data_IF_490703004481
#
_entry.id   IF_490703004481
#
_cell.length_a   1.000
_cell.length_b   1.000
_cell.length_c   1.000
_cell.angle_alpha   90.00
_cell.angle_beta   90.00
_cell.angle_gamma   90.00
#
_symmetry.space_group_name_H-M   'P 1'
#
loop_
_entity.id
_entity.type
_entity.pdbx_description
1 polymer ?
#
# COMPACT_ATOMS: atom_id res chain seq x y z
N UNK A 1 12.70 -56.34 -38.92
CA UNK A 1 10.95 -56.30 -38.11
C UNK A 1 10.94 -55.23 -36.35
N UNK A 2 9.86 -54.37 -36.50
CA UNK A 2 9.93 -53.59 -35.75
C UNK A 2 10.23 -53.47 -34.47
N UNK A 3 11.03 -52.55 -34.09
CA UNK A 3 11.14 -51.53 -32.31
C UNK A 3 9.54 -51.26 -32.31
N UNK A 4 9.35 -51.73 -30.43
CA UNK A 4 8.45 -50.77 -30.63
C UNK A 4 8.46 -50.89 -28.74
N UNK A 5 9.10 -50.45 -27.96
CA UNK A 5 9.40 -50.41 -26.67
C UNK A 5 8.53 -48.56 -26.25
N UNK A 6 7.25 -48.68 -26.00
CA UNK A 6 6.56 -47.48 -25.44
C UNK A 6 7.02 -46.93 -24.85
N UNK A 7 7.71 -45.74 -24.68
CA UNK A 7 8.28 -44.79 -23.47
C UNK A 7 7.21 -43.96 -23.02
N UNK A 8 6.46 -44.47 -21.44
CA UNK A 8 5.51 -43.55 -21.26
C UNK A 8 6.28 -42.27 -20.52
N UNK A 9 6.23 -41.42 -21.78
CA UNK A 9 7.00 -39.76 -20.95
C UNK A 9 5.87 -39.29 -19.32
N UNK A 10 6.34 -39.05 -18.54
CA UNK A 10 5.75 -38.80 -17.22
C UNK A 10 6.08 -37.49 -17.37
N UNK A 11 5.84 -36.27 -17.92
CA UNK A 11 6.14 -34.80 -18.02
C UNK A 11 5.78 -34.25 -16.75
N UNK A 12 6.55 -34.26 -16.00
CA UNK A 12 6.24 -33.60 -13.93
C UNK A 12 6.10 -32.06 -14.61
N UNK A 13 4.54 -31.79 -14.16
CA UNK A 13 4.69 -29.96 -14.35
C UNK A 13 5.12 -29.75 -12.75
N UNK A 14 6.08 -28.83 -12.80
CA UNK A 14 6.74 -28.68 -11.49
C UNK A 14 5.45 -27.16 -11.41
N UNK A 15 4.41 -27.68 -10.78
CA UNK A 15 4.09 -26.16 -10.27
C UNK A 15 4.49 -24.91 -8.85
N UNK A 16 4.93 -24.19 -9.79
CA UNK A 16 5.51 -23.29 -8.41
C UNK A 16 4.40 -22.60 -7.62
N UNK A 17 3.81 -23.06 -6.64
CA UNK A 17 3.27 -22.45 -5.51
C UNK A 17 4.14 -21.08 -5.20
N UNK A 18 3.49 -19.96 -5.83
CA UNK A 18 3.81 -18.89 -5.22
C UNK A 18 3.24 -18.67 -4.01
N UNK A 19 3.81 -18.88 -2.86
CA UNK A 19 2.95 -18.56 -1.44
C UNK A 19 3.36 -17.21 -1.60
N UNK A 20 1.99 -16.44 -0.92
CA UNK A 20 2.13 -14.75 -0.70
C UNK A 20 3.79 -15.07 0.54
N UNK A 21 3.97 -14.38 0.40
CA UNK A 21 5.75 -14.54 1.50
C UNK A 21 5.08 -14.11 2.82
N UNK A 22 5.23 -15.09 3.64
CA UNK A 22 4.76 -15.09 5.02
C UNK A 22 5.05 -13.70 5.60
N UNK A 23 6.82 -13.44 5.15
CA UNK A 23 6.88 -11.94 6.15
C UNK A 23 6.56 -11.12 5.53
N UNK A 24 6.28 -10.78 4.42
CA UNK A 24 5.39 -9.13 4.28
C UNK A 24 3.86 -9.64 5.41
N UNK A 25 3.53 -10.32 5.67
CA UNK A 25 2.08 -10.06 6.53
C UNK A 25 2.70 -9.77 7.71
N UNK A 26 3.61 -10.64 8.25
CA UNK A 26 4.22 -10.19 9.60
C UNK A 26 4.87 -8.64 9.72
N UNK A 27 4.77 -8.07 8.66
CA UNK A 27 5.31 -6.46 8.67
C UNK A 27 4.27 -5.34 9.07
N UNK A 28 2.91 -6.29 8.98
CA UNK A 28 1.78 -5.63 9.13
C UNK A 28 1.14 -5.67 10.67
N UNK A 29 0.44 -4.74 10.88
CA UNK A 29 -0.59 -4.59 12.24
C UNK A 29 -1.83 -5.91 11.76
N UNK A 30 -2.18 -6.56 12.58
CA UNK A 30 -3.21 -7.73 12.49
C UNK A 30 -3.03 -8.28 10.49
N UNK A 31 -1.88 -8.78 10.22
CA UNK A 31 -1.81 -9.00 8.82
C UNK A 31 -2.37 -9.79 8.77
N UNK A 32 -2.63 -11.27 9.26
CA UNK A 32 -3.08 -12.54 9.39
C UNK A 32 -4.51 -12.74 9.75
N UNK A 33 -5.00 -11.35 10.47
CA UNK A 33 -6.21 -11.32 11.07
C UNK A 33 -7.49 -10.99 9.93
N UNK A 34 -7.24 -10.45 8.95
CA UNK A 34 -8.19 -10.17 7.88
C UNK A 34 -9.05 -11.50 7.16
N UNK A 35 -10.24 -11.54 7.62
CA UNK A 35 -10.47 -12.98 7.17
C UNK A 35 -10.57 -13.29 5.88
N UNK A 36 -10.60 -14.22 5.70
CA UNK A 36 -10.20 -15.09 4.36
C UNK A 36 -9.23 -14.38 2.88
N UNK A 37 -8.21 -13.33 3.57
CA UNK A 37 -7.48 -12.87 2.96
C UNK A 37 -5.56 -13.09 3.48
N UNK A 38 -5.37 -14.33 2.59
CA UNK A 38 -3.42 -14.12 3.06
C UNK A 38 -2.70 -13.69 2.58
N UNK A 39 -3.08 -12.43 1.60
CA UNK A 39 -2.38 -11.67 0.86
C UNK A 39 -2.63 -10.05 0.61
N UNK A 40 -2.55 -9.20 2.01
CA UNK A 40 -3.80 -7.98 1.39
C UNK A 40 -2.99 -6.62 0.73
N UNK A 41 -1.77 -6.84 0.08
CA UNK A 41 -1.07 -6.38 -0.99
C UNK A 41 -1.34 -6.88 -2.32
N UNK A 42 -2.11 -7.90 -2.39
CA UNK A 42 -2.47 -8.47 -4.01
C UNK A 42 -4.06 -8.46 -4.13
N UNK A 43 -4.29 -8.08 -5.64
CA UNK A 43 -5.81 -8.51 -6.05
C UNK A 43 -6.38 -9.31 -5.56
N UNK A 44 -5.20 -10.58 -5.61
CA UNK A 44 -6.09 -12.19 -5.62
C UNK A 44 -5.58 -12.26 -4.00
N UNK A 45 -7.09 -12.20 -3.30
CA UNK A 45 -6.56 -12.42 -1.31
C UNK A 45 -6.07 -13.74 -1.15
N UNK A 46 -5.87 -14.55 -2.16
CA UNK A 46 -4.72 -16.01 -2.10
C UNK A 46 -3.53 -15.84 -2.10
N UNK A 47 -3.05 -14.41 -3.12
CA UNK A 47 -1.65 -13.67 -3.62
C UNK A 47 -1.34 -14.32 -4.55
N UNK A 48 -0.02 -13.84 -4.90
CA UNK A 48 0.17 -13.64 -6.70
C UNK A 48 -0.30 -12.76 -7.47
N UNK A 49 0.21 -12.53 -8.47
CA UNK A 49 -0.57 -12.10 -9.72
C UNK A 49 -0.20 -10.31 -9.50
N UNK A 50 -1.27 -9.15 -9.79
CA UNK A 50 -0.97 -8.36 -9.70
C UNK A 50 -1.20 -7.66 -8.22
N UNK A 51 -0.64 -6.26 -7.90
CA UNK A 51 -0.94 -6.05 -6.34
C UNK A 51 -1.81 -4.96 -6.69
N UNK A 52 -2.58 -4.77 -5.39
CA UNK A 52 -3.61 -3.55 -4.97
C UNK A 52 -3.09 -2.43 -4.71
N UNK A 53 -3.61 -1.69 -4.81
CA UNK A 53 -3.32 0.06 -4.42
C UNK A 53 -2.31 -0.31 -2.97
N UNK A 54 -3.09 -0.77 -2.20
CA UNK A 54 -2.65 -1.33 -0.72
C UNK A 54 -1.09 -1.48 -0.67
N UNK A 55 -1.19 -2.58 -1.91
CA UNK A 55 0.72 -3.19 -2.00
C UNK A 55 1.25 -2.69 -2.74
N UNK A 56 0.50 -1.46 -3.57
CA UNK A 56 1.63 -0.62 -3.93
C UNK A 56 2.11 0.96 -3.42
N UNK A 57 1.39 0.93 -2.43
CA UNK A 57 1.59 1.70 -1.36
C UNK A 57 2.86 1.47 -0.14
N UNK A 58 2.81 0.26 0.17
CA UNK A 58 3.30 -0.37 0.99
C UNK A 58 4.82 -0.57 0.18
N UNK A 59 5.04 -1.15 -1.28
CA UNK A 59 6.24 -1.15 -2.20
C UNK A 59 6.60 0.41 -1.83
N UNK A 60 6.33 1.47 -2.00
CA UNK A 60 6.48 2.92 -1.95
C UNK A 60 7.08 3.18 -0.63
N UNK A 61 6.15 2.34 0.04
CA UNK A 61 6.64 2.66 1.84
C UNK A 61 8.36 2.00 2.38
N UNK A 62 8.47 1.18 0.84
CA UNK A 62 9.73 0.30 1.28
C UNK A 62 9.88 -0.93 1.89
N UNK A 63 8.57 -1.75 1.94
CA UNK A 63 8.26 -2.55 2.72
C UNK A 63 7.62 -2.20 4.07
N UNK A 64 7.29 -1.43 4.59
CA UNK A 64 7.95 -0.86 6.08
C UNK A 64 6.23 -0.57 6.71
N UNK A 65 5.77 -0.69 7.72
CA UNK A 65 4.92 0.46 8.56
C UNK A 65 5.16 1.34 9.01
N UNK A 66 5.13 2.42 8.18
CA UNK A 66 5.31 3.65 8.19
C UNK A 66 5.04 4.56 8.88
N UNK A 67 4.95 5.76 9.17
CA UNK A 67 3.73 6.92 9.98
C UNK A 67 2.87 7.13 8.36
N UNK A 68 3.87 7.53 7.54
CA UNK A 68 2.90 8.02 6.41
C UNK A 68 1.76 6.72 5.54
N UNK A 69 2.34 5.32 5.80
CA UNK A 69 1.62 4.41 5.10
C UNK A 69 0.96 3.92 6.22
N UNK A 70 0.81 4.42 7.45
CA UNK A 70 -0.20 3.78 8.19
C UNK A 70 -1.71 4.75 8.21
N UNK A 71 -1.30 6.33 7.90
CA UNK A 71 -2.11 7.35 7.75
C UNK A 71 -2.79 7.20 6.04
N UNK A 72 -1.88 6.53 4.95
CA UNK A 72 -2.60 6.51 3.97
C UNK A 72 -4.00 5.80 4.07
N UNK A 73 -5.25 5.99 3.07
CA UNK A 73 -6.44 5.61 2.62
C UNK A 73 -5.81 4.78 1.43
N UNK A 74 -5.35 3.54 1.15
CA UNK A 74 -4.80 3.19 0.44
C UNK A 74 -6.08 2.43 -1.05
N UNK A 75 -7.08 2.58 -0.35
CA UNK A 75 -8.28 2.12 -1.57
C UNK A 75 -8.80 3.39 -2.01
N UNK A 76 -9.55 4.28 -0.93
CA UNK A 76 -9.93 5.42 -1.33
C UNK A 76 -11.57 5.27 -0.86
N UNK A 77 -11.55 4.67 0.28
CA UNK A 77 -13.01 4.19 0.93
C UNK A 77 -13.16 5.71 2.52
N UNK A 78 -12.26 6.44 2.54
CA UNK A 78 -12.03 7.52 3.60
C UNK A 78 -11.32 7.21 4.64
N UNK A 79 -11.31 5.43 5.11
CA UNK A 79 -10.22 5.16 6.24
C UNK A 79 -9.14 4.82 6.05
N UNK A 80 -8.16 5.37 6.88
CA UNK A 80 -6.54 4.71 6.68
C UNK A 80 -6.23 3.33 6.95
N UNK A 81 -5.23 3.15 5.97
CA UNK A 81 -4.53 1.66 6.56
C UNK A 81 -4.50 1.21 8.15
N UNK A 82 -4.14 2.45 8.84
CA UNK A 82 -4.34 1.70 10.13
C UNK A 82 -5.20 1.96 10.98
N UNK A 83 -6.39 2.54 10.68
CA UNK A 83 -8.11 2.36 11.28
C UNK A 83 -7.88 0.66 10.80
N UNK A 84 -8.07 0.60 9.50
CA UNK A 84 -8.26 -0.81 9.55
C UNK A 84 -7.71 -1.92 9.71
N UNK A 85 -6.47 -1.51 10.03
CA UNK A 85 -5.67 -2.74 10.72
C UNK A 85 -5.29 -2.57 11.97
N UNK A 86 -5.91 -1.89 12.52
CA UNK A 86 -6.20 -1.97 13.90
C UNK A 86 -5.41 -0.62 14.85
N UNK A 87 -4.50 -0.09 14.25
CA UNK A 87 -3.48 1.09 14.36
C UNK A 87 -3.77 2.42 14.38
N UNK A 88 -4.69 3.01 14.26
CA UNK A 88 -5.43 4.33 14.09
C UNK A 88 -4.09 5.51 14.52
N UNK A 89 -3.86 5.02 15.54
CA UNK A 89 -2.13 5.90 16.14
C UNK A 89 -0.94 5.89 15.13
N UNK A 90 -0.93 4.97 14.46
CA UNK A 90 0.38 4.26 13.63
C UNK A 90 1.64 4.37 15.20
N UNK A 91 1.21 3.69 15.96
CA UNK A 91 2.08 3.53 17.02
C UNK A 91 2.47 1.67 16.86
N UNK A 92 2.28 1.24 16.25
CA UNK A 92 2.60 -0.36 16.17
C UNK A 92 3.96 -0.08 14.87
N UNK A 93 4.62 -0.66 15.84
CA UNK A 93 6.05 -1.25 14.98
C UNK A 93 6.50 -2.60 15.05
N UNK A 94 6.60 -3.20 14.43
CA UNK A 94 7.20 -4.30 14.00
C UNK A 94 8.36 -4.43 15.00
N UNK A 95 8.44 -6.02 15.77
CA UNK A 95 9.73 -6.22 16.83
C UNK A 95 9.81 -5.71 17.82
N UNK A 96 9.08 -4.62 17.94
CA UNK A 96 9.48 -3.18 19.26
C UNK A 96 8.51 -2.63 20.29
N UNK A 97 7.04 -3.01 19.39
CA UNK A 97 5.93 -2.86 19.93
C UNK A 97 4.62 -3.23 18.35
N UNK A 98 4.49 -4.57 19.00
CA UNK A 98 3.36 -5.16 18.04
C UNK A 98 2.08 -4.70 19.18
N UNK A 99 1.68 -3.41 19.66
CA UNK A 99 0.41 -3.62 19.97
C UNK A 99 -0.79 -2.99 19.04
N UNK A 100 -1.46 -3.39 18.71
CA UNK A 100 -2.57 -2.56 18.01
C UNK A 100 -4.26 -2.16 19.10
N UNK A 101 -4.56 -1.52 18.64
CA UNK A 101 -5.91 -0.66 19.83
C UNK A 101 -6.89 -1.74 19.33
N UNK A 102 -7.57 -2.30 18.16
CA UNK A 102 -7.60 -3.77 18.22
C UNK A 102 -7.55 -5.17 17.18
N UNK A 103 -8.26 -6.01 17.46
CA UNK A 103 -7.62 -7.19 16.29
C UNK A 103 -8.96 -7.55 15.82
N UNK A 104 -10.28 -7.82 16.59
CA UNK A 104 -11.32 -7.83 16.00
C UNK A 104 -12.00 -6.44 15.15
N UNK A 105 -13.14 -6.57 14.11
CA UNK A 105 -13.64 -6.01 13.18
C UNK A 105 -12.44 -5.24 12.32
N UNK A 106 -11.49 -5.70 12.14
CA UNK A 106 -10.38 -4.99 11.44
C UNK A 106 -10.52 -5.71 9.65
N UNK A 107 -10.10 -4.81 8.56
CA UNK A 107 -10.88 -4.77 7.04
C UNK A 107 -9.55 -5.06 6.24
N UNK A 108 -10.05 -4.78 5.05
CA UNK A 108 -9.48 -4.89 3.83
C UNK A 108 -8.68 -3.90 3.33
N UNK A 109 -7.59 -3.65 3.55
CA UNK A 109 -7.30 -1.62 3.19
C UNK A 109 -7.02 -1.46 1.53
N UNK A 110 -6.96 -2.69 0.65
CA UNK A 110 -7.13 -2.58 -0.39
C UNK A 110 -8.00 -2.84 -1.07
N UNK A 111 -9.39 -2.80 -0.51
CA UNK A 111 -10.55 -3.23 -0.88
C UNK A 111 -11.50 -2.54 -0.31
N UNK A 112 -11.73 -1.29 -0.71
CA UNK A 112 -12.56 0.28 -0.91
C UNK A 112 -14.41 -0.76 -0.11
N UNK A 113 -14.96 -1.70 -0.67
CA UNK A 113 -15.77 -2.68 0.06
C UNK A 113 -16.04 -3.24 1.34
N UNK A 114 -14.77 -3.31 2.01
CA UNK A 114 -14.49 -3.92 2.91
C UNK A 114 -13.95 -2.82 4.26
N UNK A 115 -14.80 -2.56 4.95
CA UNK A 115 -14.62 -1.47 5.87
C UNK A 115 -14.96 -1.97 7.49
N UNK A 116 -13.89 -0.95 8.06
CA UNK A 116 -14.01 -1.24 9.80
C UNK A 116 -15.13 -0.47 10.57
N UNK A 117 -15.89 -1.16 11.49
CA UNK A 117 -16.60 0.03 12.12
C UNK A 117 -16.07 1.12 12.71
N UNK A 118 -16.31 2.29 12.63
CA UNK A 118 -15.98 3.74 12.57
C UNK A 118 -16.16 3.93 14.01
N UNK A 119 -17.01 3.34 15.28
CA UNK A 119 -16.89 3.49 16.23
C UNK A 119 -15.83 3.22 17.00
N UNK A 120 -14.96 1.84 16.89
CA UNK A 120 -13.58 1.48 17.05
C UNK A 120 -12.20 2.73 17.35
N UNK A 121 -13.29 3.53 16.50
CA UNK A 121 -11.91 4.90 16.87
C UNK A 121 -12.45 6.17 17.18
N UNK A 122 -13.52 6.68 17.36
CA UNK A 122 -14.31 7.42 17.11
C UNK A 122 -14.09 8.00 18.44
N UNK A 123 -13.58 7.22 19.93
CA UNK A 123 -12.91 8.17 20.87
C UNK A 123 -11.50 7.72 21.26
N UNK A 124 -10.68 7.54 20.21
CA UNK A 124 -9.18 6.91 20.14
C UNK A 124 -8.74 8.60 20.01
N UNK A 125 -7.97 9.16 21.04
CA UNK A 125 -7.18 10.00 20.69
C UNK A 125 -5.58 9.82 20.74
N UNK A 126 -4.69 10.02 19.64
CA UNK A 126 -3.64 9.74 19.49
C UNK A 126 -2.51 11.33 20.20
N UNK A 127 -1.40 10.55 21.46
CA UNK A 127 -0.56 10.99 21.92
C UNK A 127 -0.97 11.20 23.38
N UNK A 128 -1.72 10.44 23.50
CA UNK A 128 -1.78 10.26 25.28
C UNK A 128 -0.90 8.72 25.36
N UNK A 129 0.08 9.15 25.95
CA UNK A 129 0.78 7.55 26.31
C UNK A 129 0.16 6.82 28.10
N UNK A 130 -0.96 6.67 27.53
CA UNK A 130 -1.76 5.86 28.39
C UNK A 130 -2.76 5.03 27.97
N UNK A 131 -2.00 3.22 28.38
CA UNK A 131 -2.53 2.07 28.20
C UNK A 131 -4.14 1.93 29.16
N UNK A 132 -4.90 1.39 28.31
CA UNK A 132 -5.91 0.38 28.66
C UNK A 132 -7.18 1.94 29.56
N UNK A 133 -7.80 1.56 29.11
CA UNK A 133 -9.54 1.65 29.69
C UNK A 133 -9.75 2.00 30.91
N UNK A 134 -10.51 3.22 30.69
CA UNK A 134 -11.62 2.38 31.79
C UNK A 134 -12.73 4.50 31.97
N UNK A 135 -13.91 3.95 31.80
CA UNK A 135 -15.15 5.17 31.74
C UNK A 135 -15.12 6.37 33.11
N UNK A 136 -14.86 7.25 32.70
CA UNK A 136 -15.30 7.87 33.85
C UNK A 136 -15.19 9.22 33.39
N UNK A 137 -16.73 9.61 33.12
CA UNK A 137 -17.40 10.82 32.94
C UNK A 137 -17.25 12.24 34.01
N UNK A 138 -16.47 13.50 33.94
CA UNK A 138 -16.44 14.69 33.95
C UNK A 138 -16.37 15.48 32.90
N UNK A 139 -17.39 16.65 33.08
CA UNK A 139 -17.69 18.27 32.50
C UNK A 139 -16.53 19.42 33.35
N UNK A 140 -16.55 20.09 32.76
CA UNK A 140 -16.26 21.45 32.79
C UNK A 140 -14.54 21.29 32.66
N UNK A 141 -13.55 22.57 32.19
CA UNK A 141 -14.09 23.73 31.83
C UNK A 141 -13.53 24.65 31.42
N UNK A 142 -13.56 25.93 30.31
CA UNK A 142 -12.53 27.22 29.61
C UNK A 142 -11.52 27.24 30.04
N UNK A 143 -10.30 27.86 29.29
CA UNK A 143 -9.48 29.22 29.40
C UNK A 143 -9.71 29.61 28.15
N UNK A 144 -10.11 30.35 27.73
CA UNK A 144 -8.86 31.36 26.42
C UNK A 144 -8.28 32.38 26.99
N UNK A 145 -7.28 32.78 25.93
CA UNK A 145 -6.28 34.20 26.32
C UNK A 145 -6.49 34.68 24.96
N UNK A 146 -6.63 35.67 25.17
CA UNK A 146 -7.31 37.16 24.02
C UNK A 146 -5.29 38.00 24.27
N UNK A 147 -4.94 38.24 22.87
CA UNK A 147 -4.00 39.55 22.69
C UNK A 147 -4.32 40.44 21.94
N UNK A 148 -4.98 41.62 22.02
CA UNK A 148 -4.99 42.94 21.31
C UNK A 148 -3.93 43.23 21.37
N UNK A 149 -3.30 44.51 20.45
CA UNK A 149 -3.77 44.89 18.91
C UNK A 149 -2.54 45.78 18.59
N UNK A 150 -2.25 46.31 17.57
CA UNK A 150 -1.58 47.18 16.91
C UNK A 150 -1.40 47.90 15.95
N UNK A 151 -2.12 48.81 15.14
CA UNK A 151 -2.79 49.44 14.17
C UNK A 151 -1.31 50.30 13.70
N UNK A 152 -1.22 50.25 12.12
CA UNK A 152 -1.43 51.45 11.58
C UNK A 152 -1.62 51.37 9.87
N UNK A 153 -2.05 52.42 9.22
CA UNK A 153 -2.59 52.98 7.97
C UNK A 153 -1.31 53.38 7.41
N UNK A 154 -1.24 52.89 5.75
CA UNK A 154 -1.58 54.37 4.96
C UNK A 154 -1.64 53.24 3.43
N UNK A 155 -2.25 53.96 2.86
CA UNK A 155 -2.90 53.70 1.10
C UNK A 155 -1.40 54.88 0.88
N UNK A 156 -1.26 54.23 -0.57
CA UNK A 156 -1.56 55.07 -1.60
C UNK A 156 -1.22 54.91 -3.01
N UNK A 157 -1.85 55.61 -4.07
CA UNK A 157 -2.36 55.17 -5.33
C UNK A 157 -1.28 55.35 -6.49
N UNK A 158 -0.95 54.60 -7.02
CA UNK A 158 -1.62 55.26 -8.80
C UNK A 158 -0.91 53.50 -9.80
N UNK A 159 -1.82 53.42 -10.79
CA UNK A 159 -2.14 54.03 -12.25
C UNK A 159 -1.24 53.78 -12.93
N UNK A 160 -1.83 52.98 -14.16
CA UNK A 160 -1.74 53.27 -15.55
C UNK A 160 -0.61 52.14 -16.42
N UNK A 161 -0.50 51.51 -17.60
CA UNK A 161 -1.63 51.02 -18.20
C UNK A 161 -0.76 51.18 -19.34
N UNK A 162 -1.76 49.77 -20.38
CA UNK A 162 -1.02 49.43 -21.53
C UNK A 162 0.22 48.94 -21.79
N UNK A 163 -0.03 47.21 -22.86
CA UNK A 163 0.29 47.16 -24.46
C UNK A 163 -0.42 45.59 -24.33
N UNK A 164 -1.11 46.00 -25.56
CA UNK A 164 -1.67 44.55 -26.51
C UNK A 164 -1.40 43.90 -27.62
N UNK A 165 -0.77 42.98 -27.70
CA UNK A 165 -0.81 42.69 -29.29
C UNK A 165 -0.56 40.91 -29.46
N UNK A 166 -1.74 40.45 -29.94
CA UNK A 166 -2.19 39.78 -31.03
C UNK A 166 -1.05 38.89 -31.62
N UNK A 167 -1.05 37.77 -31.44
CA UNK A 167 -1.74 36.57 -32.74
C UNK A 167 -0.01 36.35 -33.25
N UNK A 168 0.28 34.74 -33.93
CA UNK A 168 -0.77 34.14 -34.50
C UNK A 168 0.34 32.70 -34.66
N UNK A 169 -0.59 31.58 -34.69
CA UNK A 169 -0.82 30.50 -35.63
C UNK A 169 1.26 29.45 -35.95
N UNK A 170 0.66 28.48 -36.53
CA UNK A 170 1.04 27.05 -37.01
C UNK A 170 2.36 26.38 -35.83
N UNK A 171 1.64 25.09 -35.97
CA UNK A 171 2.06 24.01 -36.71
C UNK A 171 1.76 22.50 -35.85
N UNK A 172 0.62 22.34 -37.19
CA UNK A 172 0.43 21.04 -36.88
C UNK A 172 1.34 19.77 -37.87
N UNK A 173 1.98 19.19 -37.20
CA UNK A 173 2.58 17.98 -38.33
C UNK A 173 2.87 17.31 -37.94
N UNK A 174 2.67 15.69 -37.94
CA UNK A 174 4.01 14.43 -38.57
C UNK A 174 4.53 13.91 -37.11
N UNK A 175 3.76 12.43 -37.09
CA UNK A 175 4.78 11.51 -37.64
C UNK A 175 4.22 10.30 -36.55
N UNK A 176 3.27 9.31 -37.19
CA UNK A 176 3.88 7.85 -37.12
C UNK A 176 5.28 7.24 -37.15
N UNK A 177 5.58 7.06 -35.64
CA UNK A 177 6.63 6.34 -35.11
C UNK A 177 6.57 5.25 -34.22
N UNK A 178 5.94 4.12 -35.39
CA UNK A 178 5.93 2.69 -34.51
C UNK A 178 7.58 2.72 -34.03
N UNK A 179 7.46 2.42 -32.78
CA UNK A 179 8.86 2.19 -31.87
C UNK A 179 8.64 0.94 -31.15
N UNK A 180 9.49 -0.65 -32.38
CA UNK A 180 9.67 -1.31 -31.40
C UNK A 180 10.77 -1.52 -30.43
N UNK A 181 9.77 -1.78 -29.02
CA UNK A 181 10.86 -1.91 -27.72
C UNK A 181 10.62 -3.30 -28.22
N UNK A 182 12.08 -3.94 -27.72
CA UNK A 182 12.47 -5.53 -28.07
C UNK A 182 12.12 -6.31 -26.80
N UNK A 183 11.82 -7.50 -26.96
CA UNK A 183 11.59 -8.26 -25.63
C UNK A 183 13.20 -8.72 -24.86
N UNK A 184 13.06 -8.17 -23.80
CA UNK A 184 14.44 -8.56 -23.04
C UNK A 184 14.33 -10.30 -22.92
N UNK A 185 15.80 -10.86 -23.53
CA UNK A 185 16.17 -12.44 -23.78
C UNK A 185 16.41 -12.61 -22.18
N UNK A 186 15.98 -12.96 -21.30
CA UNK A 186 16.51 -13.83 -20.29
C UNK A 186 16.99 -14.63 -20.45
N UNK A 187 18.15 -14.66 -20.35
CA UNK A 187 18.91 -16.15 -20.76
C UNK A 187 18.94 -17.15 -18.94
N UNK A 188 18.26 -18.00 -19.86
CA UNK A 188 18.75 -19.85 -19.03
C UNK A 188 19.57 -20.19 -19.20
N UNK A 189 20.12 -20.01 -17.50
CA UNK A 189 21.70 -20.72 -17.67
C UNK A 189 21.18 -22.24 -17.38
N UNK A 190 21.46 -22.76 -18.11
CA UNK A 190 21.34 -24.57 -18.22
C UNK A 190 21.82 -24.93 -17.32
N UNK A 191 21.35 -25.84 -15.70
CA UNK A 191 21.91 -26.45 -15.62
C UNK A 191 22.59 -27.95 -16.08
N UNK A 192 23.53 -28.13 -16.30
CA UNK A 192 23.90 -29.68 -17.13
C UNK A 192 24.41 -30.55 -16.26
N UNK A 193 23.12 -31.04 -15.79
CA UNK A 193 22.86 -32.50 -15.41
C UNK A 193 23.65 -33.90 -16.20
N UNK A 194 25.16 -33.64 -15.63
CA UNK A 194 26.08 -34.47 -16.27
C UNK A 194 25.45 -36.12 -15.53
N UNK A 195 25.16 -37.39 -16.40
CA UNK A 195 24.90 -38.60 -16.27
C UNK A 195 26.26 -39.22 -16.88
N UNK A 196 26.83 -39.77 -16.20
CA UNK A 196 28.13 -40.36 -16.67
C UNK A 196 27.74 -41.68 -15.76
N UNK A 197 27.70 -42.46 -17.14
CA UNK A 197 27.08 -43.84 -17.31
C UNK A 197 28.67 -44.80 -17.20
N UNK A 198 28.73 -45.16 -16.07
CA UNK A 198 29.64 -46.50 -15.86
C UNK A 198 28.95 -47.91 -16.20
N UNK A 199 29.29 -48.80 -17.61
CA UNK A 199 29.55 -49.64 -17.37
C UNK A 199 30.25 -50.22 -18.20
N UNK A 200 30.56 -51.63 -17.64
CA UNK A 200 32.19 -52.25 -18.27
C UNK A 200 30.37 -53.49 -18.76
#
# INVERSE_FOLDING_TARGET
MSRATLSLALVATAAAVVSARPTYIARLPNGDNVSGVAALGHVDPAGGGDNNDFGLDFATAGDEWTTEFCQKDSDGDGQTNGQELGDPCCEWVQDSNAVVRWSDGVSHPGDASSTSDESLWADVTCGSSTSNSTTASSTAGSSASTVEAGSTTTSETDAATSASAASSDAAASSSSAASAVTPAVYSVVGAATAIAAFFL
#
